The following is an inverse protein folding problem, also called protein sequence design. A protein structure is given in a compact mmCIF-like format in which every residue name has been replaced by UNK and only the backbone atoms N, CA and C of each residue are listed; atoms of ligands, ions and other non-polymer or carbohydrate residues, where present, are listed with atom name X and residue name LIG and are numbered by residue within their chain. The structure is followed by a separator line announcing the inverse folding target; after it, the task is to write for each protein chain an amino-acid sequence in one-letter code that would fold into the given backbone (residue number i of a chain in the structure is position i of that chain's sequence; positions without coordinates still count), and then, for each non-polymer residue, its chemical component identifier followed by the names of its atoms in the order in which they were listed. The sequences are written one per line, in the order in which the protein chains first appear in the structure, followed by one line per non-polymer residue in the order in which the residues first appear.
data_IF_400203667620
#
_entry.id   IF_400203667620
#
_cell.length_a   1.000
_cell.length_b   1.000
_cell.length_c   1.000
_cell.angle_alpha   90.00
_cell.angle_beta   90.00
_cell.angle_gamma   90.00
#
_symmetry.space_group_name_H-M   'P 1'
#
loop_
_entity.id
_entity.type
_entity.pdbx_description
1 polymer ?
#
# COMPACT_ATOMS: atom_id res chain seq x y z
N UNK A 1 0.72 -14.09 -0.63
CA UNK A 1 0.70 -12.65 0.47
C UNK A 1 -0.09 -11.62 0.09
N UNK A 2 -1.27 -11.16 0.92
CA UNK A 2 -1.56 -10.15 1.22
C UNK A 2 -0.74 -8.60 1.98
N UNK A 3 -0.59 -7.72 1.16
CA UNK A 3 0.18 -6.32 1.43
C UNK A 3 -0.04 -4.70 2.11
N UNK A 4 -0.48 -4.60 2.32
CA UNK A 4 -1.40 -3.24 2.93
C UNK A 4 -0.52 -2.36 2.97
N UNK A 5 -0.56 -1.23 2.06
CA UNK A 5 0.33 -0.15 2.35
C UNK A 5 -0.12 1.18 3.17
N UNK A 6 0.67 1.12 4.00
CA UNK A 6 -0.54 2.08 4.64
C UNK A 6 0.23 3.10 5.71
N UNK A 7 -0.33 4.16 6.11
CA UNK A 7 0.38 5.36 7.04
C UNK A 7 -0.97 6.16 7.01
N UNK A 8 -1.16 7.23 8.42
CA UNK A 8 -1.87 7.79 8.03
C UNK A 8 -1.76 9.36 7.76
N UNK A 9 -0.29 9.30 7.92
CA UNK A 9 0.75 10.98 7.35
C UNK A 9 0.13 10.81 5.76
N UNK A 10 -0.45 12.02 5.00
CA UNK A 10 -0.27 12.58 3.68
C UNK A 10 1.16 12.46 2.92
N UNK A 11 1.04 12.26 1.43
CA UNK A 11 2.18 12.64 0.90
C UNK A 11 3.83 12.00 1.02
N UNK A 12 3.11 10.81 2.34
CA UNK A 12 4.62 10.00 2.92
C UNK A 12 4.83 8.95 1.61
N UNK A 13 3.91 8.41 0.56
CA UNK A 13 4.75 7.76 -0.72
C UNK A 13 4.07 6.28 -1.01
N UNK A 14 2.79 6.27 -0.18
CA UNK A 14 1.97 4.65 -0.04
C UNK A 14 1.40 4.56 -1.26
N UNK A 15 1.15 5.49 -2.14
CA UNK A 15 0.74 4.93 -3.46
C UNK A 15 1.73 5.03 -4.51
N UNK A 16 2.81 5.80 -4.55
CA UNK A 16 4.14 5.45 -5.30
C UNK A 16 4.47 4.18 -4.79
N UNK A 17 4.75 3.72 -2.74
CA UNK A 17 5.21 2.56 -3.06
C UNK A 17 4.19 1.29 -3.25
N UNK A 18 2.96 1.43 -3.05
CA UNK A 18 2.27 0.51 -3.58
C UNK A 18 2.26 0.24 -5.34
N UNK A 19 2.54 1.13 -6.18
CA UNK A 19 2.67 1.04 -7.52
C UNK A 19 3.74 0.37 -7.89
N UNK A 20 4.91 0.91 -7.23
CA UNK A 20 6.40 0.26 -7.85
C UNK A 20 6.60 -1.41 -6.91
N UNK A 21 6.26 -1.47 -5.85
CA UNK A 21 5.92 -3.00 -5.27
C UNK A 21 5.21 -3.51 -6.09
N UNK A 22 3.97 -3.83 -6.99
CA UNK A 22 3.21 -4.19 -7.64
C UNK A 22 3.93 -4.45 -8.99
N UNK A 23 4.35 -3.52 -9.67
CA UNK A 23 5.15 -3.32 -10.98
C UNK A 23 6.12 -4.13 -10.24
N UNK A 24 7.18 -3.92 -9.84
CA UNK A 24 8.51 -4.38 -9.45
C UNK A 24 8.14 -5.90 -9.22
N UNK A 25 7.37 -6.72 -8.46
CA UNK A 25 7.16 -7.92 -8.54
C UNK A 25 6.85 -8.57 -9.44
N UNK A 26 5.62 -7.97 -10.54
CA UNK A 26 5.43 -8.44 -11.77
C UNK A 26 6.68 -8.68 -12.88
N UNK A 27 7.17 -7.58 -12.59
CA UNK A 27 8.48 -7.14 -13.81
C UNK A 27 9.50 -8.75 -13.11
N UNK A 28 9.26 -9.22 -11.84
CA UNK A 28 10.11 -10.28 -11.63
C UNK A 28 9.38 -11.71 -12.13
N UNK A 29 8.38 -11.51 -12.39
CA UNK A 29 7.41 -12.86 -12.69
C UNK A 29 6.54 -13.48 -12.01
N UNK A 30 6.18 -12.32 -10.92
CA UNK A 30 5.06 -13.02 -9.83
C UNK A 30 3.67 -12.44 -10.40
N UNK A 31 2.89 -13.13 -10.11
CA UNK A 31 1.56 -12.89 -10.41
C UNK A 31 1.07 -11.69 -9.61
N UNK A 32 0.25 -10.52 -9.74
CA UNK A 32 -0.09 -9.45 -8.58
C UNK A 32 -1.35 -8.72 -8.97
N UNK A 33 -1.77 -8.53 -8.08
CA UNK A 33 -3.41 -7.69 -7.97
C UNK A 33 -2.78 -6.96 -7.49
N UNK A 34 -3.08 -5.63 -7.70
CA UNK A 34 -3.55 -4.32 -7.18
C UNK A 34 -4.38 -4.14 -6.61
N UNK A 35 -5.22 -3.01 -5.55
CA UNK A 35 -6.51 -2.50 -4.64
C UNK A 35 -6.13 -1.18 -4.73
N UNK A 36 -6.43 -0.12 -5.42
CA UNK A 36 -6.68 0.88 -4.48
C UNK A 36 -7.72 1.12 -3.81
N UNK A 37 -7.50 1.28 -2.67
CA UNK A 37 -8.75 1.62 -1.44
C UNK A 37 -8.62 2.81 -0.88
N UNK A 38 -7.89 3.95 -1.50
CA UNK A 38 -7.92 5.60 -1.30
C UNK A 38 -9.27 6.06 -2.72
N UNK A 39 -10.18 6.80 -1.25
CA UNK A 39 -11.01 7.66 -2.33
C UNK A 39 -10.63 8.45 -3.06
N UNK A 40 -9.61 9.10 -3.01
CA UNK A 40 -8.93 9.34 -4.22
C UNK A 40 -8.04 9.27 -5.19
N UNK A 41 -7.97 7.65 -5.50
CA UNK A 41 -7.62 7.13 -7.17
C UNK A 41 -6.97 7.25 -7.34
N UNK A 42 -5.71 7.79 -6.30
CA UNK A 42 -4.44 8.03 -7.26
C UNK A 42 -3.32 6.75 -7.88
N UNK A 43 -3.69 5.48 -6.81
CA UNK A 43 -2.94 4.32 -7.43
C UNK A 43 -3.61 3.91 -9.16
N UNK A 44 -4.81 4.17 -8.85
CA UNK A 44 -5.67 4.02 -10.42
C UNK A 44 -5.30 4.75 -11.06
N UNK A 45 -5.34 6.15 -11.03
CA UNK A 45 -4.38 7.38 -12.14
C UNK A 45 -3.37 7.13 -12.00
N UNK A 46 -2.33 6.45 -11.88
CA UNK A 46 -1.02 6.59 -11.85
C UNK A 46 -0.87 5.35 -12.56
N UNK A 47 -1.86 4.33 -12.96
CA UNK A 47 -1.71 3.34 -13.17
C UNK A 47 -2.33 3.63 -15.01
N UNK A 48 -3.15 4.63 -15.19
CA UNK A 48 -4.23 4.86 -16.42
C UNK A 48 -4.88 3.75 -16.45
N UNK A 49 -5.66 3.03 -15.63
CA UNK A 49 -7.04 2.57 -15.75
C UNK A 49 -8.57 3.23 -15.55
N UNK A 50 -9.11 2.81 -16.01
CA UNK A 50 -10.61 3.04 -16.05
C UNK A 50 -11.47 3.42 -14.52
N UNK A 51 -11.69 4.63 -14.33
CA UNK A 51 -12.31 4.27 -12.85
C UNK A 51 -13.94 5.04 -12.61
N UNK A 52 -14.12 5.13 -13.65
CA UNK A 52 -15.86 5.67 -13.73
C UNK A 52 -16.73 5.62 -13.83
N UNK A 53 -16.75 4.56 -15.49
CA UNK A 53 -17.62 4.31 -16.17
C UNK A 53 -17.45 2.11 -16.08
N UNK A 54 -17.17 1.91 -14.98
CA UNK A 54 -17.08 0.22 -14.72
C UNK A 54 -16.79 0.13 -13.00
N UNK A 55 -16.76 -0.93 -12.97
CA UNK A 55 -17.08 -1.02 -11.57
C UNK A 55 -15.22 -0.63 -10.74
N UNK A 56 -15.76 -1.07 -9.73
CA UNK A 56 -14.59 -0.48 -8.81
C UNK A 56 -14.57 -0.74 -7.20
N UNK A 57 -13.78 -1.19 -6.53
CA UNK A 57 -13.46 -1.69 -5.10
C UNK A 57 -15.19 -0.79 -4.81
N UNK A 58 -15.44 0.06 -4.96
CA UNK A 58 -16.50 0.53 -4.13
C UNK A 58 -17.76 -0.19 -4.83
N UNK A 59 -18.04 -0.27 -5.66
CA UNK A 59 -19.26 -1.78 -6.00
C UNK A 59 -18.65 -3.01 -5.43
N UNK A 60 -17.35 -3.35 -5.44
CA UNK A 60 -16.97 -4.82 -4.80
C UNK A 60 -17.18 -4.32 -3.16
N UNK A 61 -16.69 -3.48 -2.38
CA UNK A 61 -17.30 -3.67 -1.22
C UNK A 61 -19.10 -3.38 -0.71
N UNK A 62 -19.64 -2.83 -1.62
CA UNK A 62 -20.96 -3.14 -1.67
C UNK A 62 -21.62 -4.54 -1.58
N UNK A 63 -20.69 -5.23 -2.33
CA UNK A 63 -21.09 -6.63 -2.95
C UNK A 63 -21.93 -6.82 -4.34
N UNK A 64 -22.17 -5.49 -5.14
CA UNK A 64 -23.25 -5.20 -6.60
C UNK A 64 -21.78 -5.63 -7.48
N UNK A 65 -20.36 -6.13 -6.98
CA UNK A 65 -19.91 -6.32 -7.97
C UNK A 65 -18.63 -7.64 -7.29
N UNK A 66 -18.09 -8.23 -8.52
CA UNK A 66 -16.75 -8.94 -8.20
C UNK A 66 -15.34 -8.29 -8.40
N UNK A 67 -14.44 -8.85 -7.42
CA UNK A 67 -13.14 -8.45 -8.22
C UNK A 67 -12.97 -8.58 -9.35
N UNK A 68 -12.90 -10.05 -9.86
CA UNK A 68 -12.64 -10.24 -11.37
C UNK A 68 -13.29 -9.22 -12.07
N UNK A 69 -14.80 -8.52 -11.89
CA UNK A 69 -15.40 -8.07 -12.68
C UNK A 69 -14.88 -6.56 -12.99
N UNK A 70 -14.45 -6.26 -11.58
CA UNK A 70 -13.77 -4.81 -11.95
C UNK A 70 -12.08 -4.39 -11.61
N UNK A 71 -11.33 -5.87 -11.75
CA UNK A 71 -10.26 -5.72 -11.99
C UNK A 71 -9.94 -5.31 -13.84
N UNK A 72 -8.72 -4.83 -13.85
CA UNK A 72 -8.18 -4.09 -15.09
C UNK A 72 -6.50 -4.70 -14.88
N UNK A 73 -6.16 -4.98 -16.58
CA UNK A 73 -4.86 -6.04 -16.39
C UNK A 73 -3.79 -4.11 -16.72
N UNK A 74 -3.06 -3.79 -16.10
CA UNK A 74 -2.51 -2.70 -16.48
C UNK A 74 -0.84 -2.65 -17.04
N UNK A 75 -0.03 -1.55 -17.77
CA UNK A 75 0.93 -1.67 -18.77
C UNK A 75 2.01 -2.13 -17.51
N UNK A 76 1.71 -1.77 -16.62
CA UNK A 76 2.87 -2.52 -15.67
C UNK A 76 3.06 -4.07 -15.38
N UNK A 77 2.21 -5.13 -15.86
CA UNK A 77 1.83 -6.61 -16.24
C UNK A 77 1.40 -6.94 -15.17
N UNK A 78 0.43 -6.25 -14.31
CA UNK A 78 -0.31 -6.44 -13.07
C UNK A 78 -1.92 -6.09 -13.27
N UNK A 79 -3.07 -7.10 -12.82
CA UNK A 79 -3.81 -6.35 -12.70
C UNK A 79 -4.27 -5.20 -11.54
N UNK A 80 -5.19 -4.32 -11.57
CA UNK A 80 -5.72 -3.37 -10.51
C UNK A 80 -7.02 -3.49 -10.54
N UNK A 81 -7.75 -3.40 -9.08
CA UNK A 81 -8.85 -3.04 -9.02
C UNK A 81 -8.94 -1.40 -8.78
N UNK A 82 -9.48 -0.71 -9.69
CA UNK A 82 -9.51 0.75 -9.11
C UNK A 82 -10.68 1.12 -8.22
N UNK A 83 -10.13 2.60 -8.31
CA UNK A 83 -11.22 3.45 -7.04
C UNK A 83 -11.40 5.11 -7.32
N UNK A 84 -12.55 5.14 -7.12
CA UNK A 84 -12.97 6.26 -7.18
C UNK A 84 -12.90 7.16 -6.32
N UNK A 85 -13.89 8.51 -6.09
CA UNK A 85 -14.39 9.60 -5.13
C UNK A 85 -15.82 8.83 -4.35
N UNK A 86 -16.48 7.73 -5.10
CA UNK A 86 -17.91 7.54 -4.89
C UNK A 86 -17.73 6.30 -3.34
N UNK A 87 -16.38 5.69 -3.59
CA UNK A 87 -15.62 4.74 -2.21
C UNK A 87 -15.35 5.96 -0.93
N UNK A 88 -15.65 7.14 -1.07
CA UNK A 88 -15.80 8.21 0.30
C UNK A 88 -17.25 7.82 1.15
N UNK A 89 -18.36 7.35 -0.21
CA UNK A 89 -19.65 7.16 0.59
C UNK A 89 -19.64 5.61 1.14
N UNK A 90 -18.75 4.68 0.68
CA UNK A 90 -18.59 3.66 1.64
C UNK A 90 -18.43 3.20 3.39
N UNK A 91 -17.93 4.55 3.47
CA UNK A 91 -17.34 4.97 4.90
C UNK A 91 -18.80 4.41 5.79
N UNK A 92 -19.56 5.63 5.08
CA UNK A 92 -20.79 5.95 5.93
C UNK A 92 -22.27 4.98 5.70
N UNK A 93 -21.79 3.92 3.91
CA UNK A 93 -23.04 3.03 3.64
C UNK A 93 -22.75 1.90 4.00
N UNK A 94 -21.56 1.52 4.30
CA UNK A 94 -21.17 0.24 5.48
C UNK A 94 -21.20 0.63 7.23
N UNK A 95 -22.65 0.13 7.25
CA UNK A 95 -22.93 0.61 9.08
C UNK A 95 -23.50 -1.12 9.41
N UNK A 96 -23.64 -2.13 8.66
CA UNK A 96 -23.34 -3.65 9.10
C UNK A 96 -22.59 -3.86 9.71
N UNK A 97 -22.89 -5.22 10.78
CA UNK A 97 -22.25 -5.80 11.55
C UNK A 97 -21.40 -6.59 10.42
N UNK A 98 -19.89 -6.26 10.77
CA UNK A 98 -19.08 -7.48 9.70
C UNK A 98 -18.61 -6.66 8.37
N UNK A 99 -18.84 -5.16 8.44
CA UNK A 99 -18.63 -4.42 7.63
C UNK A 99 -16.44 -4.43 7.52
N UNK A 100 -16.50 -4.55 8.37
CA UNK A 100 -15.03 -4.80 8.12
C UNK A 100 -13.95 -6.36 7.46
N UNK A 101 -14.93 -7.14 7.59
CA UNK A 101 -14.41 -8.10 6.47
C UNK A 101 -15.00 -8.08 5.01
N UNK A 102 -15.22 -7.26 4.73
CA UNK A 102 -15.91 -7.12 3.12
C UNK A 102 -14.60 -7.53 2.15
N UNK A 103 -13.57 -6.60 2.30
CA UNK A 103 -12.82 -6.53 1.14
C UNK A 103 -12.01 -7.96 1.05
N UNK A 104 -12.05 -8.66 2.66
CA UNK A 104 -11.43 -10.10 2.42
C UNK A 104 -12.35 -11.23 1.99
N UNK A 105 -13.58 -10.81 2.78
CA UNK A 105 -14.81 -11.40 1.82
C UNK A 105 -14.55 -11.49 0.28
N UNK A 106 -14.41 -10.53 -0.20
CA UNK A 106 -14.11 -10.07 -2.06
C UNK A 106 -13.10 -10.81 -2.85
N UNK A 107 -11.95 -10.68 -1.94
CA UNK A 107 -10.51 -11.15 -2.31
C UNK A 107 -10.36 -13.14 -1.89
N UNK A 108 -10.57 -13.26 -1.26
CA UNK A 108 -10.74 -14.74 -1.12
C UNK A 108 -10.86 -15.42 -2.01
N UNK A 109 -12.16 -15.46 -2.85
CA UNK A 109 -12.32 -16.46 -4.65
C UNK A 109 -11.24 -16.32 -5.42
N UNK A 110 -10.30 -14.98 -5.47
CA UNK A 110 -9.36 -14.79 -6.31
C UNK A 110 -7.76 -14.68 -5.82
N UNK A 111 -7.41 -15.11 -4.34
CA UNK A 111 -6.30 -14.97 -3.58
C UNK A 111 -5.62 -15.96 -4.00
N UNK A 112 -5.98 -17.14 -4.41
CA UNK A 112 -5.29 -18.19 -4.91
C UNK A 112 -4.43 -18.20 -5.97
N UNK A 113 -5.16 -16.77 -7.13
CA UNK A 113 -4.70 -17.14 -8.60
C UNK A 113 -3.17 -15.91 -8.26
N UNK A 114 -2.98 -15.31 -7.53
CA UNK A 114 -2.04 -14.23 -7.36
C UNK A 114 -1.21 -14.54 -6.19
N UNK A 115 0.24 -14.22 -6.50
CA UNK A 115 1.40 -14.38 -5.35
C UNK A 115 1.46 -13.37 -4.54
N UNK A 116 0.91 -12.63 -5.11
CA UNK A 116 1.12 -10.88 -4.17
C UNK A 116 -0.15 -10.69 -4.64
N UNK A 117 -0.68 -9.93 -3.14
CA UNK A 117 -1.99 -8.72 -3.32
C UNK A 117 -1.25 -7.62 -2.64
N UNK A 118 -1.64 -6.32 -3.48
CA UNK A 118 -1.06 -5.16 -2.99
C UNK A 118 -2.30 -3.90 -2.81
N UNK A 119 -2.33 -3.73 -1.54
CA UNK A 119 -3.72 -2.89 -1.17
C UNK A 119 -3.08 -1.42 -0.90
N UNK A 120 -3.34 -0.46 -1.69
CA UNK A 120 -2.84 1.13 -1.29
C UNK A 120 -4.01 1.56 -0.41
N UNK A 121 -3.94 2.75 0.70
CA UNK A 121 -5.08 2.72 1.84
C UNK A 121 -4.94 4.02 1.69
N UNK A 122 -6.09 5.03 2.21
CA UNK A 122 -6.35 6.15 2.84
C UNK A 122 -5.23 7.16 4.03
N UNK A 123 -4.97 7.71 3.95
CA UNK A 123 -4.97 8.58 4.51
C UNK A 123 -5.34 8.42 6.07
N UNK A 124 -6.01 7.88 6.48
CA UNK A 124 -7.13 7.91 7.69
C UNK A 124 -6.89 5.94 8.15
N UNK A 125 -7.62 6.25 9.36
CA UNK A 125 -7.29 4.85 10.15
C UNK A 125 -9.19 4.56 10.18
N UNK A 126 -9.84 4.88 9.31
CA UNK A 126 -11.03 4.31 9.20
C UNK A 126 -11.69 3.11 8.79
N UNK A 127 -13.21 2.76 8.51
CA UNK A 127 -13.67 1.73 7.75
C UNK A 127 -12.75 1.08 6.80
N UNK A 128 -11.96 1.67 5.42
CA UNK A 128 -11.57 1.07 4.78
C UNK A 128 -9.79 0.75 5.18
N UNK A 129 -9.08 1.46 6.20
CA UNK A 129 -8.30 0.97 6.23
C UNK A 129 -8.38 0.01 7.60
N UNK A 130 -9.47 -0.45 7.91
CA UNK A 130 -9.65 -1.74 9.12
C UNK A 130 -9.97 -2.80 7.80
N UNK A 131 -10.80 -2.25 6.66
CA UNK A 131 -10.91 -3.33 5.84
C UNK A 131 -9.54 -3.96 5.18
N UNK A 132 -8.68 -3.42 4.60
CA UNK A 132 -7.27 -3.78 4.56
C UNK A 132 -6.32 -4.59 5.37
N UNK A 133 -6.14 -4.00 6.61
CA UNK A 133 -5.89 -4.77 7.69
C UNK A 133 -6.42 -6.32 8.25
N UNK A 134 -7.61 -6.43 7.55
CA UNK A 134 -8.51 -7.66 8.02
C UNK A 134 -8.23 -8.13 6.82
N UNK A 135 -8.28 -8.02 5.80
CA UNK A 135 -7.63 -8.69 4.71
C UNK A 135 -6.34 -8.98 4.16
N UNK A 136 -5.25 -8.46 4.96
CA UNK A 136 -3.77 -8.84 4.64
C UNK A 136 -3.23 -9.78 5.33
N UNK A 137 -2.14 -10.19 5.15
CA UNK A 137 -1.36 -10.84 5.80
C UNK A 137 -0.18 -10.18 6.64
N UNK A 138 0.00 -8.84 5.72
CA UNK A 138 0.87 -7.85 5.92
C UNK A 138 1.22 -6.75 5.89
N UNK A 139 1.31 -5.61 6.93
CA UNK A 139 1.32 -4.49 6.39
C UNK A 139 2.86 -3.14 6.37
N UNK A 140 3.16 -3.19 5.15
CA UNK A 140 4.20 -1.83 4.77
C UNK A 140 3.90 -0.41 5.36
N UNK A 141 4.70 -0.14 6.16
CA UNK A 141 4.78 1.26 6.71
C UNK A 141 5.61 1.94 5.63
N UNK A 142 5.27 2.78 4.62
CA UNK A 142 6.01 3.82 4.35
C UNK A 142 6.10 5.32 5.01
N UNK A 143 7.10 5.99 5.43
CA UNK A 143 7.46 7.07 6.34
C UNK A 143 8.72 7.89 6.04
N UNK A 144 8.10 9.16 5.63
CA UNK A 144 9.17 10.16 6.03
C UNK A 144 10.18 10.56 7.05
N UNK A 145 11.16 10.82 6.66
CA UNK A 145 11.99 11.88 8.18
C UNK A 145 11.54 12.79 8.93
N UNK A 146 10.24 13.32 8.85
CA UNK A 146 9.35 14.30 9.91
C UNK A 146 9.13 14.04 11.12
N UNK A 147 9.30 15.01 12.08
CA UNK A 147 9.22 15.39 13.72
C UNK A 147 7.90 14.38 13.77
N UNK A 148 6.52 14.50 13.00
CA UNK A 148 5.64 13.63 13.21
C UNK A 148 5.16 12.41 13.10
N UNK A 149 6.50 11.45 12.35
CA UNK A 149 6.66 9.56 12.01
C UNK A 149 6.34 8.96 12.72
N UNK A 150 6.85 9.45 14.55
CA UNK A 150 6.87 8.47 15.00
C UNK A 150 5.28 8.14 15.87
N UNK A 151 5.06 9.44 16.38
CA UNK A 151 3.44 9.69 16.67
C UNK A 151 2.26 8.83 15.62
N UNK A 152 2.52 9.27 13.78
CA UNK A 152 1.56 8.43 12.95
C UNK A 152 2.11 6.96 13.07
N UNK A 153 2.78 6.60 13.54
CA UNK A 153 3.18 5.16 13.76
C UNK A 153 3.02 4.38 14.37
N UNK A 154 2.59 5.08 15.75
CA UNK A 154 2.22 4.45 17.20
C UNK A 154 0.82 4.49 16.94
N UNK A 155 -0.08 5.50 16.29
CA UNK A 155 -1.24 5.32 16.32
C UNK A 155 -1.82 4.27 15.09
N UNK A 156 -1.60 4.41 13.67
CA UNK A 156 -1.22 3.17 13.44
C UNK A 156 -1.17 1.57 14.15
N UNK A 157 -0.42 1.39 14.81
CA UNK A 157 0.02 0.34 15.68
C UNK A 157 -1.01 -0.31 16.75
N UNK A 158 -1.93 1.31 17.15
CA UNK A 158 -2.82 0.59 17.97
C UNK A 158 -3.78 0.46 17.19
N UNK A 159 -4.48 0.52 15.79
CA UNK A 159 -5.40 0.42 14.72
C UNK A 159 -5.04 -1.40 14.56
N UNK A 160 -3.73 -1.28 13.93
CA UNK A 160 -2.84 -3.32 13.84
C UNK A 160 -3.81 -3.64 14.95
N UNK A 161 -3.27 -3.25 16.09
CA UNK A 161 -3.56 -4.07 17.43
C UNK A 161 -5.08 -4.85 18.09
N UNK A 162 -5.83 -3.49 17.29
CA UNK A 162 -7.55 -3.60 17.41
C UNK A 162 -7.60 -4.66 16.42
N UNK A 163 -7.39 -4.88 15.18
CA UNK A 163 -7.66 -5.67 14.26
C UNK A 163 -7.17 -6.91 14.43
N UNK A 164 -5.94 -7.45 15.30
CA UNK A 164 -5.13 -8.14 15.30
C UNK A 164 -6.17 -9.04 16.73
N UNK A 165 -6.91 -7.68 17.29
CA UNK A 165 -7.79 -8.37 18.57
C UNK A 165 -8.87 -9.38 17.74
N UNK A 166 -9.51 -8.16 17.30
CA UNK A 166 -10.92 -8.47 16.71
C UNK A 166 -11.66 -8.86 15.16
N UNK A 167 -10.45 -8.87 13.98
CA UNK A 167 -10.57 -9.41 12.96
C UNK A 167 -9.76 -10.23 12.11
N UNK A 168 -8.64 -9.91 12.35
CA UNK A 168 -7.25 -10.68 12.16
C UNK A 168 -6.37 -10.98 12.72
N UNK A 169 -6.01 -11.92 13.83
CA UNK A 169 -5.15 -12.40 14.42
C UNK A 169 -3.34 -12.44 13.83
N UNK A 170 -3.58 -12.63 12.62
CA UNK A 170 -2.41 -13.22 11.90
C UNK A 170 -1.58 -11.62 11.18
N UNK A 171 -2.59 -10.94 11.02
CA UNK A 171 -2.04 -9.64 10.06
C UNK A 171 -0.84 -8.97 11.00
N UNK A 172 0.91 -8.91 10.64
CA UNK A 172 1.73 -8.31 11.37
C UNK A 172 2.12 -6.70 10.42
N UNK A 173 3.02 -6.07 11.29
CA UNK A 173 3.76 -5.01 10.48
C UNK A 173 5.09 -5.86 9.98
N UNK A 174 4.97 -5.73 8.69
CA UNK A 174 6.27 -6.22 7.64
C UNK A 174 7.36 -5.07 8.11
N UNK A 175 7.31 -3.87 7.93
CA UNK A 175 8.14 -3.30 8.29
C UNK A 175 7.93 -1.38 7.84
N UNK A 176 8.67 -0.91 8.15
CA UNK A 176 9.13 0.78 8.22
C UNK A 176 9.82 1.06 6.50
N UNK A 177 9.09 1.64 6.04
CA UNK A 177 10.40 1.96 4.80
C UNK A 177 10.47 3.62 4.43
N UNK A 178 12.01 4.36 5.23
CA UNK A 178 11.67 5.11 4.41
C UNK A 178 12.23 5.76 3.45
N UNK A 179 11.02 7.07 2.88
CA UNK A 179 10.92 7.48 1.42
C UNK A 179 10.72 8.82 2.04
N UNK A 180 11.50 9.49 0.76
CA UNK A 180 11.69 10.92 0.50
C UNK A 180 13.03 11.33 1.25
N UNK A 181 14.10 10.08 1.33
CA UNK A 181 14.87 10.33 2.48
C UNK A 181 16.08 10.64 2.03
N UNK A 182 16.92 11.29 3.41
CA UNK A 182 18.31 12.41 2.93
C UNK A 182 18.67 12.17 3.64
N UNK A 183 19.79 10.74 3.57
CA UNK A 183 20.73 10.45 4.48
C UNK A 183 21.94 11.76 5.30
N UNK A 184 22.59 12.54 4.31
CA UNK A 184 23.12 13.73 4.75
C UNK A 184 22.28 14.88 5.40
N UNK A 185 20.93 14.75 5.84
CA UNK A 185 20.43 15.65 6.41
C UNK A 185 20.24 15.36 7.89
N UNK A 186 20.65 16.36 9.19
CA UNK A 186 21.29 16.05 10.23
C UNK A 186 19.89 15.11 10.64
N UNK A 187 18.49 16.59 10.86
CA UNK A 187 17.51 15.54 10.95
C UNK A 187 16.76 14.26 10.61
N UNK A 188 16.76 14.09 9.55
CA UNK A 188 16.92 12.71 9.31
C UNK A 188 17.33 11.65 9.28
N UNK A 189 18.91 11.61 10.25
CA UNK A 189 19.33 10.76 11.19
C UNK A 189 19.11 10.81 12.40
N UNK A 190 18.20 11.95 13.03
CA UNK A 190 17.76 11.89 14.77
C UNK A 190 16.31 11.29 14.02
N UNK A 191 15.67 11.12 12.98
CA UNK A 191 14.29 10.75 13.08
C UNK A 191 14.37 9.59 13.21
N UNK A 192 15.90 9.07 12.01
CA UNK A 192 16.15 7.53 11.79
C UNK A 192 16.22 6.94 13.30
N UNK A 193 16.87 7.60 14.25
CA UNK A 193 17.40 7.01 15.47
C UNK A 193 16.38 6.95 16.55
N UNK A 194 15.06 7.44 16.05
CA UNK A 194 13.66 7.80 17.00
C UNK A 194 12.65 6.55 16.22
N UNK A 195 13.17 6.29 15.23
CA UNK A 195 12.23 5.52 14.55
C UNK A 195 12.82 3.61 14.72
N UNK A 196 13.69 4.05 14.93
CA UNK A 196 14.55 2.64 15.54
C UNK A 196 14.07 2.27 16.61
N UNK A 197 14.06 3.56 18.19
CA UNK A 197 13.36 3.06 18.97
C UNK A 197 12.11 2.35 19.22
N UNK A 198 11.44 2.86 18.07
CA UNK A 198 9.91 2.83 18.09
C UNK A 198 9.65 1.05 17.22
N UNK A 199 10.13 1.09 16.36
CA UNK A 199 10.62 0.03 15.69
C UNK A 199 10.76 -1.33 17.18
N UNK A 200 11.17 -1.43 17.80
CA UNK A 200 11.51 -2.22 18.77
C UNK A 200 10.24 -2.10 19.85
N UNK A 201 9.70 -0.63 20.03
CA UNK A 201 8.57 -1.07 20.81
C UNK A 201 7.40 -1.76 19.70
N UNK A 202 7.26 -1.67 18.86
CA UNK A 202 5.64 -2.08 17.77
C UNK A 202 6.46 -3.72 17.54
N UNK A 203 8.03 -4.18 17.09
CA UNK A 203 8.12 -5.34 17.05
C UNK A 203 7.95 -5.41 15.51
N UNK A 204 8.45 -4.17 14.75
CA UNK A 204 8.28 -3.97 13.22
C UNK A 204 9.95 -3.41 13.13
N UNK A 205 10.67 -4.17 12.03
CA UNK A 205 11.87 -3.91 11.45
C UNK A 205 11.85 -2.87 10.84
N UNK A 206 13.01 -1.52 10.41
CA UNK A 206 13.13 -0.85 9.44
C UNK A 206 13.92 -1.53 8.11
N UNK A 207 13.39 -1.21 7.05
CA UNK A 207 14.00 -1.55 6.25
C UNK A 207 15.57 -0.77 5.76
N UNK A 208 16.77 -1.81 5.90
CA UNK A 208 17.74 -0.81 5.16
C UNK A 208 17.92 0.08 4.24
N UNK A 209 17.12 0.10 3.20
CA UNK A 209 17.03 0.24 1.93
C UNK A 209 15.91 1.42 2.38
N UNK A 210 16.16 2.45 1.63
CA UNK A 210 15.28 4.27 1.41
C UNK A 210 15.22 4.64 0.30
N UNK A 211 14.36 5.29 0.15
CA UNK A 211 13.62 5.89 -1.08
C UNK A 211 14.30 7.19 -0.91
N UNK A 212 14.78 7.54 -2.06
CA UNK A 212 15.35 9.33 -2.17
C UNK A 212 13.84 9.74 -3.03
N UNK A 213 13.87 11.40 -2.58
CA UNK A 213 13.75 11.83 -2.85
C UNK A 213 13.72 12.32 -4.48
N UNK A 214 12.86 12.35 -5.47
CA UNK A 214 12.78 12.73 -6.97
C UNK A 214 11.83 12.82 -7.77
N UNK A 215 11.99 14.30 -8.28
CA UNK A 215 10.96 14.67 -9.10
C UNK A 215 10.27 14.25 -10.07
N UNK A 216 11.11 13.05 -10.56
CA UNK A 216 10.70 11.82 -11.65
C UNK A 216 9.56 11.10 -11.07
N UNK A 217 9.52 11.08 -9.98
CA UNK A 217 8.28 9.89 -9.19
C UNK A 217 6.80 10.76 -9.97
N UNK A 218 6.72 12.30 -9.78
CA UNK A 218 5.90 13.09 -9.95
C UNK A 218 5.71 12.92 -11.74
N UNK A 219 6.71 13.10 -12.30
CA UNK A 219 6.51 12.86 -14.03
C UNK A 219 6.08 11.56 -14.30
N UNK A 220 6.51 10.17 -13.53
CA UNK A 220 5.71 9.40 -14.11
C UNK A 220 4.31 8.95 -13.80
N UNK A 221 3.99 9.76 -12.51
CA UNK A 221 2.56 9.34 -12.33
C UNK A 221 2.18 9.80 -13.45
N UNK A 222 1.85 11.88 -13.69
CA UNK A 222 1.33 12.24 -14.66
C UNK A 222 1.68 11.65 -15.79
N UNK A 223 2.58 10.97 -16.65
CA UNK A 223 2.65 10.08 -17.59
C UNK A 223 1.89 8.68 -17.55
N UNK A 224 0.94 8.64 -16.19
CA UNK A 224 0.43 7.22 -16.14
C UNK A 224 0.90 5.77 -16.36
N UNK A 225 2.70 6.05 -15.95
CA UNK A 225 3.43 5.38 -15.94
C UNK A 225 4.49 4.84 -14.67
N UNK A 226 4.52 3.46 -14.24
CA UNK A 226 5.56 3.19 -13.09
C UNK A 226 6.97 3.76 -13.32
N UNK A 227 7.44 3.61 -12.10
CA UNK A 227 8.66 4.11 -11.91
C UNK A 227 9.87 3.44 -12.74
N UNK A 228 9.60 2.19 -13.09
CA UNK A 228 10.53 1.22 -13.87
C UNK A 228 10.37 1.13 -15.47
N UNK A 229 9.18 1.70 -15.96
CA UNK A 229 9.35 2.17 -17.11
C UNK A 229 9.25 3.55 -17.78
N UNK A 230 8.89 4.54 -16.65
CA UNK A 230 9.47 5.67 -17.57
C UNK A 230 10.53 5.97 -17.00
N UNK A 231 11.10 6.18 -15.70
CA UNK A 231 12.62 6.23 -15.54
C UNK A 231 13.31 5.11 -14.79
N UNK A 232 13.16 3.65 -15.67
CA UNK A 232 14.33 2.65 -14.96
C UNK A 232 15.70 2.31 -14.60
N UNK A 233 16.01 3.67 -14.99
CA UNK A 233 17.96 3.76 -14.71
C UNK A 233 18.00 5.28 -13.86
N UNK A 234 16.44 5.87 -13.16
CA UNK A 234 16.69 6.87 -11.91
C UNK A 234 17.70 6.34 -11.07
N UNK A 235 18.03 6.47 -10.01
CA UNK A 235 18.30 6.22 -8.79
C UNK A 235 17.07 6.15 -7.79
N UNK A 236 16.02 6.76 -7.99
CA UNK A 236 14.62 6.27 -6.96
C UNK A 236 14.42 4.90 -7.20
N UNK A 237 14.45 4.17 -9.15
CA UNK A 237 14.16 3.19 -9.22
C UNK A 237 14.90 1.83 -8.78
N UNK A 238 16.09 2.74 -8.81
CA UNK A 238 17.42 1.40 -7.94
C UNK A 238 16.93 1.81 -6.72
N UNK A 239 16.63 2.37 -6.01
CA UNK A 239 16.01 2.41 -4.44
C UNK A 239 14.91 1.08 -4.48
N UNK A 240 14.19 1.53 -5.18
CA UNK A 240 12.55 0.58 -5.11
C UNK A 240 13.12 -0.81 -6.10
N UNK A 241 13.77 -1.22 -6.58
CA UNK A 241 14.72 -2.66 -7.03
C UNK A 241 15.36 -3.21 -5.79
N UNK A 242 16.18 -2.42 -4.70
CA UNK A 242 16.65 -2.94 -3.90
C UNK A 242 15.84 -2.97 -2.40
N UNK A 243 14.90 -2.18 -2.55
CA UNK A 243 13.58 -2.39 -1.63
C UNK A 243 12.70 -3.62 -1.77
N UNK A 244 12.48 -3.50 -3.25
CA UNK A 244 11.76 -5.34 -3.12
C UNK A 244 12.55 -6.10 -3.21
N UNK A 245 13.81 -6.18 -3.41
CA UNK A 245 14.79 -7.35 -3.05
C UNK A 245 15.19 -7.48 -1.77
N UNK A 246 15.18 -6.85 -0.65
CA UNK A 246 15.11 -6.70 0.62
C UNK A 246 13.49 -7.13 1.11
N UNK A 247 12.75 -6.83 0.46
CA UNK A 247 11.06 -7.14 1.11
C UNK A 247 11.09 -8.68 0.69
N UNK A 248 11.65 -9.20 -0.30
CA UNK A 248 11.21 -10.71 -0.69
C UNK A 248 12.43 -11.18 -0.11
N UNK A 249 12.96 -11.11 1.07
CA UNK A 249 13.78 -11.90 1.82
C UNK A 249 12.78 -12.28 2.93
N UNK A 250 13.17 -13.18 3.15
CA UNK A 250 12.02 -14.21 4.26
C UNK A 250 10.39 -14.30 3.80
N UNK A 251 10.40 -14.07 2.09
CA UNK A 251 8.86 -14.20 1.74
C UNK A 251 9.16 -15.99 1.28
N UNK A 252 8.41 -17.22 1.86
CA UNK A 252 8.32 -18.29 1.30
C UNK A 252 6.82 -17.77 0.32
N UNK A 253 7.45 -18.26 -0.92
CA UNK A 253 6.58 -18.44 -1.98
C UNK A 253 6.37 -19.50 -2.69
#
# INVERSE_FOLDING_TARGET
MIVAVANQKGGVGKTTTAQALAAGLAGKGYKVLGIDLDPQGNFSSACGVESYNVPTVYEVMKRTATIQEAMQHTKGGYDLVPANIMLAGAEQELSQTGKEHRLKEAVAPVAGDYDFIVIDTPPSLGVLTGNAFTCATDILIPTTAGIFATAGISQLNETVTSVQKYCNPGVKIRGILFTRFNPRASISRQIKALAEQLSEYISAPIYKTYIRSAVVVEAAQANRADIFDYAGKSTVAEDYRAFIDEFLKGVEV
#
